data_IF_331587368013
#
_entry.id   IF_331587368013
#
_cell.length_a   1.000
_cell.length_b   1.000
_cell.length_c   1.000
_cell.angle_alpha   90.00
_cell.angle_beta   90.00
_cell.angle_gamma   90.00
#
_symmetry.space_group_name_H-M   'P 1'
#
loop_
_entity.id
_entity.type
_entity.pdbx_description
1 polymer ?
#
# COMPACT_ATOMS: atom_id res chain seq x y z
N UNK A 1 17.02 -34.81 34.58
CA UNK A 1 17.48 -34.24 33.81
C UNK A 1 16.46 -34.39 32.47
N UNK A 2 15.56 -33.40 32.75
CA UNK A 2 14.05 -32.73 32.00
C UNK A 2 14.60 -31.60 31.05
N UNK A 3 15.12 -32.47 29.69
CA UNK A 3 15.10 -31.27 28.69
C UNK A 3 13.89 -30.72 28.17
N UNK A 4 13.99 -29.47 28.34
CA UNK A 4 13.03 -28.55 27.73
C UNK A 4 13.17 -28.77 26.19
N UNK A 5 11.94 -29.72 25.27
CA UNK A 5 11.77 -28.88 23.85
C UNK A 5 11.67 -27.49 23.69
N UNK A 6 12.18 -27.14 22.70
CA UNK A 6 12.36 -25.69 22.44
C UNK A 6 11.14 -25.64 21.42
N UNK A 7 10.37 -24.82 21.66
CA UNK A 7 8.62 -24.90 20.59
C UNK A 7 9.87 -23.58 19.93
N UNK A 8 10.68 -24.39 18.60
CA UNK A 8 10.95 -23.27 17.09
C UNK A 8 9.36 -23.33 16.34
N UNK A 9 8.76 -22.10 16.95
CA UNK A 9 7.38 -21.85 16.01
C UNK A 9 7.58 -20.26 16.16
N UNK A 10 8.69 -19.71 15.78
CA UNK A 10 9.12 -18.59 15.55
C UNK A 10 8.83 -17.52 14.37
N UNK A 11 7.77 -18.16 13.24
CA UNK A 11 7.34 -17.71 11.74
C UNK A 11 6.97 -16.68 12.08
N UNK A 12 8.03 -15.64 12.00
CA UNK A 12 7.22 -14.61 11.25
C UNK A 12 6.02 -13.68 11.60
N UNK A 13 5.58 -13.30 12.82
CA UNK A 13 4.37 -12.26 12.90
C UNK A 13 4.70 -10.90 12.07
N UNK A 14 3.84 -11.46 10.52
CA UNK A 14 3.27 -10.09 10.01
C UNK A 14 2.72 -8.93 10.56
N UNK A 15 2.88 -8.00 10.44
CA UNK A 15 1.98 -6.67 11.15
C UNK A 15 0.66 -6.74 10.17
N UNK A 16 -0.37 -6.46 11.28
CA UNK A 16 -2.15 -6.35 11.33
C UNK A 16 -2.10 -5.49 10.21
N UNK A 17 -1.60 -4.73 9.70
CA UNK A 17 -2.18 -3.71 8.70
C UNK A 17 -1.44 -3.69 7.21
N UNK A 18 -2.28 -2.93 6.72
CA UNK A 18 -1.03 -3.03 5.21
C UNK A 18 -0.35 -2.10 5.44
N UNK A 19 0.65 -2.28 4.01
CA UNK A 19 1.78 -1.47 3.96
C UNK A 19 1.15 0.32 4.35
N UNK A 20 2.37 0.73 4.88
CA UNK A 20 2.34 2.24 5.10
C UNK A 20 3.50 2.77 3.66
N UNK A 21 2.69 3.12 2.60
CA UNK A 21 3.02 3.84 1.41
C UNK A 21 3.35 5.55 1.63
N UNK A 22 2.48 5.77 2.54
CA UNK A 22 3.39 6.99 2.73
C UNK A 22 4.75 7.56 3.70
N UNK A 23 4.62 6.12 4.64
CA UNK A 23 5.50 6.43 5.74
C UNK A 23 7.28 5.39 4.37
N UNK A 24 6.78 4.51 3.80
CA UNK A 24 7.90 3.83 2.83
C UNK A 24 8.32 4.93 1.60
N UNK A 25 7.19 6.20 1.65
CA UNK A 25 8.01 6.79 0.20
C UNK A 25 8.74 7.99 1.48
N UNK A 26 8.60 8.56 2.53
CA UNK A 26 9.14 9.23 3.30
C UNK A 26 10.51 9.08 3.48
N UNK A 27 10.38 7.62 3.96
CA UNK A 27 11.37 7.49 4.37
C UNK A 27 12.66 7.28 2.89
N UNK A 28 12.44 6.93 1.45
CA UNK A 28 12.99 6.67 0.77
C UNK A 28 13.27 8.20 0.25
N UNK A 29 12.55 9.85 0.40
CA UNK A 29 12.90 10.40 0.39
C UNK A 29 13.97 11.32 1.38
N UNK A 30 14.06 10.80 2.76
CA UNK A 30 15.30 10.67 4.06
C UNK A 30 16.70 10.61 3.10
N UNK A 31 16.36 9.33 2.54
CA UNK A 31 18.01 8.15 2.49
C UNK A 31 18.21 9.22 0.98
N UNK A 32 17.79 10.00 0.21
CA UNK A 32 18.28 10.05 -1.22
C UNK A 32 17.84 12.20 -1.11
N UNK A 33 17.62 12.33 0.07
CA UNK A 33 17.81 14.18 0.40
C UNK A 33 17.59 14.78 1.71
N UNK A 34 18.68 13.81 2.72
CA UNK A 34 18.38 14.04 4.29
C UNK A 34 18.19 15.66 4.15
N UNK A 35 18.79 16.29 4.16
CA UNK A 35 19.05 18.17 3.87
C UNK A 35 17.60 18.40 3.91
N UNK A 36 16.59 17.82 2.96
CA UNK A 36 15.65 18.45 3.16
C UNK A 36 14.52 18.68 4.04
N UNK A 37 15.09 17.42 5.14
CA UNK A 37 13.81 17.35 6.24
C UNK A 37 14.90 18.40 7.60
N UNK A 38 13.80 18.95 8.12
CA UNK A 38 14.03 19.66 9.37
C UNK A 38 12.76 19.66 10.41
N UNK A 39 13.36 19.34 11.37
CA UNK A 39 12.21 19.25 13.14
C UNK A 39 11.15 17.65 12.36
N UNK A 40 11.84 16.89 11.57
CA UNK A 40 10.51 15.89 11.04
C UNK A 40 10.29 15.92 9.98
N UNK A 41 9.68 17.07 9.67
CA UNK A 41 9.01 17.73 8.34
C UNK A 41 9.79 17.82 7.23
N UNK A 42 9.05 17.64 6.27
CA UNK A 42 9.41 18.19 4.82
C UNK A 42 9.88 19.62 4.61
N UNK A 43 10.63 20.16 4.11
CA UNK A 43 10.95 21.46 3.84
C UNK A 43 10.85 21.47 2.41
N UNK A 44 10.02 22.39 1.93
CA UNK A 44 9.62 22.35 0.00
C UNK A 44 10.47 23.10 -0.69
N UNK A 45 11.16 24.48 0.59
CA UNK A 45 12.20 25.04 -0.50
C UNK A 45 13.37 24.66 -0.37
N UNK A 46 13.67 23.81 0.88
CA UNK A 46 14.91 22.95 0.42
C UNK A 46 14.88 21.83 -0.30
N UNK A 47 14.22 21.27 -0.98
CA UNK A 47 13.51 20.20 -1.76
C UNK A 47 13.54 20.97 -2.92
N UNK A 48 13.12 22.01 -3.14
CA UNK A 48 13.25 22.85 -4.69
C UNK A 48 14.53 23.44 -4.89
N UNK A 49 15.29 23.88 -3.66
CA UNK A 49 16.64 23.62 -4.19
C UNK A 49 17.52 22.64 -4.53
N UNK A 50 17.35 21.57 -3.74
CA UNK A 50 18.03 20.16 -3.89
C UNK A 50 17.53 19.70 -5.56
N UNK A 51 16.46 20.21 -5.62
CA UNK A 51 16.03 19.22 -6.88
C UNK A 51 16.46 20.40 -7.76
N UNK A 52 16.25 21.54 -7.91
CA UNK A 52 17.42 22.64 -8.38
C UNK A 52 16.50 22.37 -10.36
N UNK A 53 17.10 22.81 -11.16
CA UNK A 53 16.79 22.54 -12.86
C UNK A 53 15.71 21.66 -12.91
N UNK A 54 15.20 20.58 -11.71
CA UNK A 54 14.34 19.71 -12.45
C UNK A 54 12.96 20.51 -12.05
N UNK A 55 12.92 21.47 -10.96
CA UNK A 55 11.48 22.25 -10.55
C UNK A 55 10.92 23.12 -12.11
N UNK A 56 9.65 23.04 -12.31
CA UNK A 56 9.36 23.33 -12.93
C UNK A 56 8.58 24.73 -12.65
N UNK A 57 8.38 25.78 -12.78
CA UNK A 57 7.95 26.70 -12.26
C UNK A 57 6.73 27.27 -13.05
N UNK A 58 5.86 26.28 -13.75
CA UNK A 58 4.74 25.88 -13.51
C UNK A 58 3.51 26.37 -14.39
N UNK A 59 3.36 27.15 -15.85
CA UNK A 59 2.51 28.03 -16.42
C UNK A 59 1.57 26.91 -16.99
N UNK A 60 1.66 25.77 -17.42
CA UNK A 60 0.54 25.25 -17.35
C UNK A 60 0.88 23.62 -17.48
N UNK A 61 0.47 23.24 -16.98
CA UNK A 61 0.50 21.33 -16.92
C UNK A 61 -0.69 20.83 -17.38
N UNK A 62 -0.45 19.68 -18.12
CA UNK A 62 -1.24 19.06 -18.78
C UNK A 62 -1.28 18.13 -17.59
N UNK A 63 -3.05 17.93 -17.12
CA UNK A 63 -3.53 17.00 -15.50
C UNK A 63 -4.69 17.31 -15.72
N UNK A 64 -5.42 15.65 -15.45
CA UNK A 64 -6.95 15.63 -14.98
C UNK A 64 -7.27 16.04 -14.02
N UNK A 65 -7.97 17.13 -13.88
CA UNK A 65 -8.28 17.66 -12.50
C UNK A 65 -9.83 17.69 -12.15
N UNK A 66 -10.17 16.65 -11.10
CA UNK A 66 -11.54 16.76 -10.49
C UNK A 66 -11.81 16.98 -9.42
N UNK A 67 -13.21 17.19 -9.06
CA UNK A 67 -13.58 17.48 -7.77
C UNK A 67 -13.36 15.77 -6.59
N UNK A 68 -12.61 16.21 -5.77
CA UNK A 68 -12.95 14.76 -5.14
C UNK A 68 -11.58 14.51 -4.81
N UNK A 69 -10.59 14.40 -6.26
CA UNK A 69 -9.58 14.01 -6.24
C UNK A 69 -8.36 14.22 -5.03
N UNK A 70 -8.18 15.34 -4.78
CA UNK A 70 -6.98 15.22 -3.52
C UNK A 70 -7.56 14.27 -1.89
N UNK A 71 -9.02 13.79 -1.86
CA UNK A 71 -9.53 13.10 -0.97
C UNK A 71 -9.58 11.54 -1.16
N UNK A 72 -9.10 11.16 -2.71
CA UNK A 72 -9.33 10.20 -3.09
C UNK A 72 -7.55 9.74 -3.18
N UNK A 73 -6.94 10.64 -3.18
CA UNK A 73 -5.25 10.08 -2.72
C UNK A 73 -5.05 10.27 -1.62
N UNK A 74 -5.87 11.13 -0.71
CA UNK A 74 -5.86 10.98 1.02
C UNK A 74 -6.03 9.83 1.05
N UNK A 75 -7.13 8.74 0.64
CA UNK A 75 -7.92 7.61 1.19
C UNK A 75 -7.04 6.49 0.92
N UNK A 76 -5.92 6.74 -0.19
CA UNK A 76 -4.86 5.74 -0.96
C UNK A 76 -3.77 5.43 0.17
N UNK A 77 -3.34 6.70 0.84
CA UNK A 77 -2.34 6.88 1.81
C UNK A 77 -2.96 6.06 3.50
N UNK A 78 -4.19 6.53 3.63
CA UNK A 78 -4.59 5.37 4.83
C UNK A 78 -4.66 3.84 4.96
N UNK A 79 -3.55 3.48 5.57
CA UNK A 79 -3.47 1.97 5.98
C UNK A 79 -4.82 1.78 6.35
N UNK A 80 -5.11 -0.19 5.70
CA UNK A 80 -5.87 -0.59 6.20
C UNK A 80 -5.93 -1.69 7.52
N UNK A 81 -6.74 -1.61 8.74
CA UNK A 81 -6.51 -2.19 9.47
C UNK A 81 -7.16 -3.76 9.58
N UNK A 82 -7.78 -3.75 8.24
CA UNK A 82 -8.95 -5.28 8.53
C UNK A 82 -7.52 -6.61 8.51
N UNK A 83 -8.51 -7.55 8.45
CA UNK A 83 -7.51 -9.13 7.83
C UNK A 83 -9.07 -9.61 7.41
N UNK A 84 -8.73 -10.95 6.33
CA UNK A 84 -9.35 -11.83 5.94
C UNK A 84 -9.59 -13.16 6.61
N UNK A 85 -10.91 -13.14 6.78
CA UNK A 85 -11.34 -14.85 7.57
C UNK A 85 -11.55 -15.71 6.68
N UNK A 86 -10.99 -16.44 6.66
CA UNK A 86 -11.42 -17.80 6.06
C UNK A 86 -12.69 -18.88 5.98
N UNK A 87 -13.67 -18.89 5.00
CA UNK A 87 -15.02 -19.28 4.71
C UNK A 87 -14.85 -20.76 4.56
N UNK A 88 -14.24 -21.58 5.51
CA UNK A 88 -14.07 -23.13 4.77
C UNK A 88 -15.77 -23.82 4.55
N UNK A 89 -16.51 -23.68 5.18
CA UNK A 89 -18.03 -24.12 4.63
C UNK A 89 -18.25 -23.46 3.44
N UNK A 90 -18.15 -22.47 2.98
CA UNK A 90 -18.51 -22.36 1.38
C UNK A 90 -17.16 -22.61 0.51
N UNK A 91 -16.22 -22.98 1.03
CA UNK A 91 -14.91 -23.18 0.40
C UNK A 91 -15.03 -24.78 -0.76
N UNK A 92 -14.50 -24.49 -1.85
CA UNK A 92 -14.52 -25.91 -2.53
C UNK A 92 -12.98 -26.38 -2.79
N UNK A 93 -12.66 -27.66 -1.81
CA UNK A 93 -11.57 -27.75 -2.10
C UNK A 93 -10.12 -26.61 -0.92
N UNK A 94 -10.63 -26.17 -0.41
CA UNK A 94 -10.05 -25.20 0.67
C UNK A 94 -8.88 -25.54 0.73
N UNK A 95 -7.98 -26.56 1.00
CA UNK A 95 -6.82 -27.05 0.76
C UNK A 95 -5.91 -27.10 -0.42
N UNK A 96 -6.61 -27.63 -1.24
CA UNK A 96 -6.07 -27.65 -2.25
C UNK A 96 -5.83 -26.62 -3.58
N UNK A 97 -6.83 -25.67 -3.44
CA UNK A 97 -7.51 -24.64 -4.47
C UNK A 97 -6.61 -23.88 -4.65
N UNK A 98 -6.28 -23.43 -6.26
CA UNK A 98 -5.10 -22.37 -6.23
C UNK A 98 -5.89 -21.05 -6.50
N UNK A 99 -7.49 -21.41 -6.68
CA UNK A 99 -7.95 -19.98 -6.88
C UNK A 99 -8.60 -19.13 -5.45
N UNK A 100 -9.04 -18.13 -5.31
CA UNK A 100 -9.52 -17.28 -4.49
C UNK A 100 -10.96 -16.28 -4.24
N UNK A 101 -11.18 -16.54 -3.84
CA UNK A 101 -12.85 -15.62 -3.95
C UNK A 101 -13.09 -14.79 -2.70
N UNK A 102 -12.81 -13.51 -2.63
CA UNK A 102 -12.97 -12.73 -1.36
C UNK A 102 -13.99 -12.17 -1.55
N UNK A 103 -14.62 -11.84 -0.60
CA UNK A 103 -15.93 -10.67 -0.42
C UNK A 103 -16.01 -9.78 0.49
N UNK A 104 -15.90 -8.47 -0.07
CA UNK A 104 -15.78 -7.33 0.79
C UNK A 104 -15.76 -5.91 -0.02
N UNK A 105 -15.72 -5.48 0.32
CA UNK A 105 -15.32 -3.79 -0.48
C UNK A 105 -13.73 -3.92 -1.10
N UNK A 106 -13.63 -4.05 -2.75
CA UNK A 106 -12.54 -4.00 -3.26
C UNK A 106 -11.11 -2.73 -3.23
N UNK A 107 -11.57 -1.64 -2.63
CA UNK A 107 -10.50 -1.03 -2.50
C UNK A 107 -9.46 -1.38 -0.98
N UNK A 108 -10.34 -1.84 0.04
CA UNK A 108 -10.36 -2.54 1.43
C UNK A 108 -9.26 -4.10 0.84
N UNK A 109 -10.13 -4.64 -0.09
CA UNK A 109 -9.40 -5.74 -0.47
C UNK A 109 -8.05 -5.87 -0.47
N UNK A 110 -7.92 -4.83 -1.95
CA UNK A 110 -6.43 -4.43 -2.61
C UNK A 110 -6.07 -4.05 -1.72
N UNK A 111 -5.72 -3.57 -0.60
CA UNK A 111 -5.29 -2.64 0.43
C UNK A 111 -4.30 -4.47 1.34
N UNK A 112 -5.25 -4.80 1.55
CA UNK A 112 -4.67 -6.12 2.39
C UNK A 112 -3.69 -7.42 1.52
N UNK A 113 -4.14 -7.53 -0.12
CA UNK A 113 -3.46 -8.23 -1.15
C UNK A 113 -2.36 -7.65 -1.38
N UNK A 114 -2.00 -6.08 -1.23
CA UNK A 114 -0.91 -5.72 -1.56
C UNK A 114 0.48 -6.16 -0.92
N UNK A 115 0.86 -6.75 0.30
CA UNK A 115 2.22 -7.00 0.45
C UNK A 115 2.34 -8.05 0.12
N UNK A 116 1.24 -9.05 -0.08
CA UNK A 116 1.25 -10.74 -0.69
C UNK A 116 1.47 -10.77 -2.30
N UNK A 117 0.79 -10.05 -2.83
CA UNK A 117 0.55 -10.12 -4.07
C UNK A 117 1.54 -9.26 -5.06
N UNK A 118 2.15 -7.48 -4.42
CA UNK A 118 2.37 -7.04 -5.67
C UNK A 118 3.58 -7.29 -6.59
N UNK A 119 3.59 -7.14 -7.51
CA UNK A 119 4.55 -7.20 -8.66
C UNK A 119 3.68 -9.41 -9.23
N UNK A 120 2.82 -9.45 -8.57
CA UNK A 120 2.72 -10.92 -8.83
C UNK A 120 1.87 -11.24 -10.06
N UNK A 121 0.64 -10.19 -10.23
CA UNK A 121 -0.31 -10.15 -10.79
C UNK A 121 -0.18 -10.23 -12.62
N UNK A 122 -0.40 -11.03 -13.71
CA UNK A 122 -0.10 -10.94 -14.60
C UNK A 122 -1.57 -9.82 -15.62
N UNK A 123 -2.29 -10.35 -15.07
CA UNK A 123 -3.49 -10.08 -16.08
C UNK A 123 -4.94 -9.55 -14.55
N UNK A 124 -5.26 -7.99 -15.11
CA UNK A 124 -6.22 -7.71 -14.29
C UNK A 124 -7.67 -6.89 -15.57
N UNK A 125 -8.39 -7.76 -15.01
CA UNK A 125 -9.67 -7.75 -16.20
C UNK A 125 -10.76 -6.93 -14.87
N UNK A 126 -11.16 -5.94 -15.43
CA UNK A 126 -12.55 -5.05 -14.64
C UNK A 126 -13.62 -5.22 -15.52
N UNK A 127 -14.91 -4.98 -14.95
CA UNK A 127 -16.12 -4.40 -15.44
C UNK A 127 -16.38 -3.69 -14.53
N UNK A 128 -15.86 -2.32 -14.38
CA UNK A 128 -16.71 -1.32 -13.14
C UNK A 128 -18.02 -0.75 -14.00
N UNK A 129 -18.83 -0.47 -13.16
CA UNK A 129 -20.58 0.42 -13.93
C UNK A 129 -19.98 2.15 -14.76
N UNK A 130 -20.61 1.57 -15.60
CA UNK A 130 -20.54 2.95 -17.11
C UNK A 130 -21.28 3.83 -16.22
N UNK A 131 -20.81 5.00 -16.17
CA UNK A 131 -21.74 6.61 -15.96
C UNK A 131 -22.61 6.83 -17.22
N UNK A 132 -23.39 6.34 -17.74
CA UNK A 132 -24.33 6.33 -18.49
C UNK A 132 -25.37 7.16 -18.25
#
# INVERSE_FOLDING_TARGET
>A
MTKKIADQSDSTRLPLTSLDVLGDRSDALRELFPEVFAEGRLDFQKLRIALGRLVDEGRERYGLTWVGKAEAMRAIQVPSVGTLLPNREESVNFEKSEHVFIEGDNFEVLKLLQKSYAGKVKLIYIDPPYNT
#
